data_IF_759811581738
#
_entry.id   IF_759811581738
#
_cell.length_a   1.000
_cell.length_b   1.000
_cell.length_c   1.000
_cell.angle_alpha   90.00
_cell.angle_beta   90.00
_cell.angle_gamma   90.00
#
_symmetry.space_group_name_H-M   'P 1'
#
loop_
_entity.id
_entity.type
_entity.pdbx_description
1 polymer ?
#
# COMPACT_ATOMS: atom_id res chain seq x y z
N UNK A 1 22.23 -27.18 -8.01
CA UNK A 1 20.89 -26.88 -9.03
C UNK A 1 21.86 -25.43 -10.13
N UNK A 2 21.15 -26.21 -11.43
CA UNK A 2 21.35 -25.86 -12.75
C UNK A 2 20.61 -24.08 -12.37
N UNK A 3 21.63 -23.32 -12.79
CA UNK A 3 21.15 -21.61 -12.84
C UNK A 3 20.35 -21.60 -13.88
N UNK A 4 19.32 -21.57 -13.89
CA UNK A 4 18.26 -21.22 -14.99
C UNK A 4 18.47 -20.04 -15.16
N UNK A 5 18.39 -20.08 -16.43
CA UNK A 5 18.51 -18.60 -17.25
C UNK A 5 17.62 -18.00 -17.10
N UNK A 6 17.17 -16.92 -16.13
CA UNK A 6 16.00 -15.80 -16.01
C UNK A 6 15.76 -15.11 -17.25
N UNK A 7 15.50 -15.05 -18.26
CA UNK A 7 15.56 -13.93 -19.18
C UNK A 7 13.83 -13.28 -19.19
N UNK A 8 14.28 -12.15 -18.15
CA UNK A 8 13.03 -11.20 -18.05
C UNK A 8 12.69 -10.27 -19.13
N UNK A 9 11.56 -10.38 -19.78
CA UNK A 9 10.72 -9.46 -20.82
C UNK A 9 10.10 -8.11 -20.20
N UNK A 10 10.62 -7.00 -20.35
CA UNK A 10 9.56 -5.98 -20.26
C UNK A 10 8.13 -5.94 -21.40
N UNK A 11 6.86 -5.73 -21.04
CA UNK A 11 6.01 -5.18 -22.17
C UNK A 11 5.14 -4.55 -21.15
N UNK A 12 5.68 -2.80 -22.11
CA UNK A 12 4.55 -1.85 -21.58
C UNK A 12 3.90 -1.98 -23.01
N UNK A 13 2.65 -1.28 -22.27
CA UNK A 13 1.43 -0.81 -23.33
C UNK A 13 1.14 0.36 -23.38
N UNK A 14 0.57 1.54 -23.67
CA UNK A 14 -0.44 2.58 -23.85
C UNK A 14 -1.15 2.48 -24.71
N UNK A 15 -2.62 2.23 -23.91
CA UNK A 15 -3.76 2.29 -24.48
C UNK A 15 -3.52 1.27 -25.62
N UNK A 16 -3.38 -0.04 -24.80
CA UNK A 16 -3.66 -1.40 -25.15
C UNK A 16 -2.47 -1.71 -26.47
N UNK A 17 -1.44 -0.29 -26.94
CA UNK A 17 -0.38 -0.19 -28.01
C UNK A 17 0.92 -0.49 -27.56
N UNK A 18 1.69 -1.55 -27.74
CA UNK A 18 2.76 -2.28 -27.69
C UNK A 18 3.80 -0.84 -27.46
N UNK A 19 4.69 -0.59 -26.40
CA UNK A 19 5.89 0.90 -26.45
C UNK A 19 6.71 -0.17 -26.98
N UNK A 20 7.64 -0.21 -27.83
CA UNK A 20 9.00 -0.88 -27.54
C UNK A 20 9.85 0.19 -27.35
N UNK A 21 11.62 -0.54 -27.19
CA UNK A 21 12.58 -0.10 -26.61
C UNK A 21 13.02 0.25 -25.03
N UNK A 22 11.91 -0.64 -24.33
CA UNK A 22 12.38 -0.38 -22.57
C UNK A 22 13.43 -0.72 -22.57
N UNK A 23 14.37 0.16 -21.91
CA UNK A 23 15.99 0.07 -21.74
C UNK A 23 15.64 -0.04 -20.18
N UNK A 24 15.28 0.33 -19.37
CA UNK A 24 15.25 0.49 -17.57
C UNK A 24 14.03 0.27 -17.23
N UNK A 25 13.11 -0.40 -16.49
CA UNK A 25 11.88 -0.29 -15.87
C UNK A 25 12.29 -0.33 -13.92
N UNK A 26 11.75 0.60 -13.31
CA UNK A 26 11.67 0.53 -11.86
C UNK A 26 10.15 0.56 -11.39
N UNK A 27 9.72 0.01 -10.39
CA UNK A 27 8.38 -0.20 -9.83
C UNK A 27 8.67 -0.22 -8.75
N UNK A 28 7.58 0.94 -7.77
CA UNK A 28 8.00 0.61 -6.68
C UNK A 28 6.15 0.65 -5.93
N UNK A 29 5.97 -1.17 -5.42
CA UNK A 29 4.91 -0.74 -4.86
C UNK A 29 4.95 -0.72 -3.34
N UNK A 30 3.70 -0.21 -2.31
CA UNK A 30 4.01 0.03 -1.05
C UNK A 30 2.18 -0.41 -0.44
N UNK A 31 2.54 -0.65 1.37
CA UNK A 31 1.10 -0.91 1.24
C UNK A 31 0.76 0.27 2.49
N UNK A 32 1.40 1.08 2.15
CA UNK A 32 1.40 2.52 2.99
C UNK A 32 0.15 3.62 2.43
N UNK A 33 -0.62 2.52 1.88
CA UNK A 33 -2.01 3.44 1.34
C UNK A 33 -1.46 5.15 0.69
N UNK A 34 -0.64 4.58 -0.33
CA UNK A 34 -0.17 5.76 -1.42
C UNK A 34 0.01 5.43 -2.41
N UNK A 35 0.04 6.16 -3.36
CA UNK A 35 0.39 5.25 -5.08
C UNK A 35 1.45 4.65 -5.11
N UNK A 36 1.50 3.14 -5.85
CA UNK A 36 2.36 2.94 -6.39
C UNK A 36 3.26 3.80 -7.82
N UNK A 37 4.51 3.69 -7.89
CA UNK A 37 4.82 4.44 -8.39
C UNK A 37 5.55 3.69 -9.59
N UNK A 38 6.06 4.34 -10.87
CA UNK A 38 6.98 3.87 -12.09
C UNK A 38 7.99 4.99 -12.54
N UNK A 39 9.01 3.99 -13.36
CA UNK A 39 9.88 5.12 -13.86
C UNK A 39 10.41 3.64 -15.01
N UNK A 40 10.40 4.20 -15.94
CA UNK A 40 10.30 3.83 -17.25
C UNK A 40 11.56 4.49 -18.19
N UNK A 41 12.65 3.99 -18.58
CA UNK A 41 13.28 4.57 -20.07
C UNK A 41 13.28 3.63 -21.13
N UNK A 42 13.07 4.77 -22.29
CA UNK A 42 13.01 4.08 -23.55
C UNK A 42 14.24 4.58 -24.20
N UNK A 43 14.52 3.82 -25.82
CA UNK A 43 14.97 4.44 -26.51
C UNK A 43 14.15 4.89 -27.46
N UNK A 44 14.08 6.40 -28.04
CA UNK A 44 13.36 7.46 -28.60
C UNK A 44 13.00 7.31 -29.87
N UNK A 45 13.57 6.49 -30.38
CA UNK A 45 13.92 6.09 -31.78
C UNK A 45 12.90 4.89 -32.29
N UNK A 46 12.64 4.70 -30.85
CA UNK A 46 11.71 3.12 -31.23
C UNK A 46 10.10 3.38 -30.54
N UNK A 47 9.81 4.19 -29.78
CA UNK A 47 8.69 4.68 -28.85
C UNK A 47 8.06 5.95 -29.66
N UNK A 48 6.68 5.35 -29.85
CA UNK A 48 5.92 6.75 -30.33
C UNK A 48 5.46 7.98 -29.38
N UNK A 49 6.75 8.49 -28.94
CA UNK A 49 6.63 9.90 -28.25
C UNK A 49 5.58 10.18 -28.28
N UNK A 50 4.54 10.72 -29.38
CA UNK A 50 3.14 11.65 -29.56
C UNK A 50 2.19 11.01 -28.96
N UNK A 51 2.36 9.15 -28.47
CA UNK A 51 0.98 8.90 -27.97
C UNK A 51 1.84 9.51 -26.14
N UNK A 52 2.57 9.01 -26.04
CA UNK A 52 3.29 9.71 -24.34
C UNK A 52 2.71 11.32 -24.26
N UNK A 53 2.28 11.71 -25.08
CA UNK A 53 2.05 13.54 -24.68
C UNK A 53 0.19 13.40 -24.15
N UNK A 54 -0.02 12.25 -24.82
CA UNK A 54 -1.61 12.55 -24.22
C UNK A 54 -1.90 12.39 -23.06
N UNK A 55 -2.68 13.28 -22.29
CA UNK A 55 -3.07 13.07 -20.65
C UNK A 55 -3.83 12.29 -20.84
N UNK A 56 -3.99 11.23 -19.26
CA UNK A 56 -4.71 10.67 -19.33
C UNK A 56 -4.85 8.81 -19.56
N UNK A 57 -4.14 8.58 -20.87
CA UNK A 57 -3.87 7.64 -21.27
C UNK A 57 -3.04 6.74 -20.20
N UNK A 58 -3.58 5.44 -20.40
CA UNK A 58 -3.56 4.27 -19.30
C UNK A 58 -2.30 3.80 -19.47
N UNK A 59 -1.46 3.28 -19.20
CA UNK A 59 0.08 2.43 -18.93
C UNK A 59 -0.19 1.05 -18.93
N UNK A 60 0.25 0.11 -19.21
CA UNK A 60 -0.06 -1.18 -18.30
C UNK A 60 1.58 -1.29 -18.75
N UNK A 61 1.78 -1.98 -17.39
CA UNK A 61 3.26 -2.77 -17.71
C UNK A 61 3.12 -4.04 -16.99
N UNK A 62 3.51 -4.87 -17.53
CA UNK A 62 4.00 -6.22 -17.24
C UNK A 62 5.49 -6.78 -17.70
N UNK A 63 5.69 -7.96 -16.87
CA UNK A 63 6.84 -8.79 -16.77
C UNK A 63 6.25 -10.14 -17.14
N UNK A 64 7.08 -10.85 -18.39
CA UNK A 64 7.34 -12.17 -18.46
C UNK A 64 8.80 -12.84 -17.85
N UNK A 65 8.22 -13.50 -17.38
CA UNK A 65 9.79 -14.12 -16.71
C UNK A 65 9.78 -16.02 -16.90
N UNK A 66 10.49 -16.76 -17.85
CA UNK A 66 10.26 -18.10 -17.97
C UNK A 66 9.04 -18.40 -18.73
N UNK A 67 8.36 -17.84 -19.51
CA UNK A 67 7.27 -18.23 -19.75
C UNK A 67 6.13 -17.88 -19.29
N UNK A 68 6.26 -17.17 -18.22
CA UNK A 68 4.82 -16.78 -16.97
C UNK A 68 5.13 -15.10 -17.62
N UNK A 69 3.73 -14.70 -17.46
CA UNK A 69 3.61 -13.11 -17.72
C UNK A 69 3.25 -12.64 -16.81
N UNK A 70 3.24 -11.84 -16.18
CA UNK A 70 2.43 -11.26 -14.87
C UNK A 70 2.53 -9.41 -15.43
N UNK A 71 1.21 -8.93 -14.88
CA UNK A 71 0.99 -7.80 -14.90
C UNK A 71 0.95 -6.88 -13.76
N UNK A 72 2.22 -5.95 -13.37
CA UNK A 72 2.79 -5.62 -12.15
C UNK A 72 2.34 -4.27 -11.52
N UNK A 73 1.48 -3.01 -13.00
CA UNK A 73 0.93 -2.00 -12.96
C UNK A 73 0.15 -1.90 -13.84
N UNK A 74 -0.82 -1.14 -13.59
CA UNK A 74 -2.05 0.17 -14.69
C UNK A 74 -1.63 1.00 -13.99
N UNK A 75 -1.24 2.28 -14.83
CA UNK A 75 -0.96 3.64 -14.09
C UNK A 75 -1.03 4.52 -15.39
N UNK A 76 -0.87 5.74 -14.72
CA UNK A 76 -0.75 7.02 -15.77
C UNK A 76 0.38 7.94 -15.60
N UNK A 77 0.99 8.18 -16.88
CA UNK A 77 2.17 8.73 -16.66
C UNK A 77 2.05 10.14 -16.15
N UNK A 78 2.71 11.18 -15.47
CA UNK A 78 2.53 12.08 -14.69
C UNK A 78 3.50 12.99 -15.23
N UNK A 79 4.83 12.45 -15.79
CA UNK A 79 6.27 13.15 -16.28
C UNK A 79 6.95 12.65 -17.59
N UNK A 80 7.14 13.10 -18.08
CA UNK A 80 7.87 12.83 -19.60
C UNK A 80 8.62 13.91 -20.01
N UNK A 81 10.35 13.22 -19.79
CA UNK A 81 11.55 14.26 -20.05
C UNK A 81 12.12 13.42 -21.58
N UNK A 82 12.44 14.06 -22.67
CA UNK A 82 13.26 13.48 -23.60
C UNK A 82 14.63 14.19 -23.75
N UNK A 83 15.68 13.65 -23.75
CA UNK A 83 17.01 13.60 -23.89
C UNK A 83 17.50 13.56 -25.50
N UNK A 84 17.28 14.32 -26.14
CA UNK A 84 17.88 14.63 -27.58
C UNK A 84 19.45 13.75 -28.05
N UNK A 85 20.39 13.94 -27.00
CA UNK A 85 21.73 14.10 -26.87
C UNK A 85 22.12 12.88 -27.03
N UNK A 86 21.17 11.56 -25.76
CA UNK A 86 21.40 10.25 -26.12
C UNK A 86 20.18 9.34 -26.30
N UNK A 87 19.45 10.09 -27.15
CA UNK A 87 18.19 9.74 -27.77
C UNK A 87 17.04 8.52 -26.85
N UNK A 88 17.38 9.35 -25.79
CA UNK A 88 16.23 8.59 -24.56
C UNK A 88 15.25 9.41 -24.00
N UNK A 89 14.01 8.96 -23.52
CA UNK A 89 13.22 9.19 -23.39
C UNK A 89 12.74 8.69 -21.74
N UNK A 90 12.22 8.95 -20.56
CA UNK A 90 12.36 8.63 -19.28
C UNK A 90 10.39 9.01 -19.04
N UNK A 91 10.13 8.44 -18.75
CA UNK A 91 8.07 8.44 -18.02
C UNK A 91 8.68 8.01 -17.24
N UNK A 92 7.91 8.99 -15.96
CA UNK A 92 7.53 8.88 -14.61
C UNK A 92 5.98 8.54 -14.76
N UNK A 93 5.22 8.03 -13.59
CA UNK A 93 4.08 7.75 -12.93
C UNK A 93 3.90 7.05 -11.67
N UNK A 94 2.14 7.39 -11.71
CA UNK A 94 1.86 6.36 -10.54
C UNK A 94 0.50 5.57 -10.39
N UNK A 95 0.17 4.76 -10.29
CA UNK A 95 -0.91 3.71 -10.53
C UNK A 95 -2.19 4.28 -10.58
N UNK A 96 -3.45 4.16 -10.62
CA UNK A 96 -4.97 4.56 -10.70
C UNK A 96 -5.45 5.17 -9.21
N UNK A 97 -4.22 4.89 -8.50
CA UNK A 97 -4.76 5.70 -7.05
C UNK A 97 -4.47 7.25 -7.69
N UNK A 98 -3.63 7.57 -8.30
CA UNK A 98 -3.38 9.11 -8.99
C UNK A 98 -5.19 9.77 -9.09
N UNK A 99 -5.67 8.87 -9.90
CA UNK A 99 -7.36 9.68 -9.96
C UNK A 99 -8.08 10.02 -9.15
N UNK A 100 -7.79 9.46 -7.98
CA UNK A 100 -8.84 9.60 -6.76
C UNK A 100 -7.41 10.63 -5.45
N UNK A 101 -6.51 10.62 -5.52
CA UNK A 101 -5.39 11.39 -4.93
C UNK A 101 -6.02 13.26 -5.63
N UNK A 102 -6.14 13.12 -7.41
CA UNK A 102 -6.11 13.93 -7.86
C UNK A 102 -7.78 14.93 -7.89
N UNK A 103 -8.59 14.25 -7.83
CA UNK A 103 -10.12 14.27 -6.93
C UNK A 103 -10.47 15.29 -5.97
N UNK A 104 -10.88 16.17 -5.59
CA UNK A 104 -11.21 16.86 -4.56
C UNK A 104 -12.39 16.54 -3.87
N UNK A 105 -13.32 16.32 -3.15
CA UNK A 105 -14.17 15.88 -2.39
C UNK A 105 -15.24 17.32 -2.17
N UNK A 106 -16.11 18.01 -2.68
CA UNK A 106 -17.09 18.64 -2.48
C UNK A 106 -18.39 18.36 -2.04
N UNK A 107 -18.90 17.37 -1.94
CA UNK A 107 -19.70 17.11 -1.44
C UNK A 107 -19.83 15.84 0.18
N UNK A 108 -21.11 16.23 0.69
CA UNK A 108 -20.87 15.30 2.05
C UNK A 108 -22.20 14.35 2.03
N UNK A 109 -21.48 13.41 2.67
CA UNK A 109 -22.15 12.04 2.52
C UNK A 109 -22.78 11.78 3.75
N UNK A 110 -23.69 11.52 4.01
CA UNK A 110 -24.76 11.09 4.64
C UNK A 110 -25.89 9.63 4.73
N UNK A 111 -25.75 9.27 6.01
CA UNK A 111 -26.28 7.43 6.03
C UNK A 111 -25.53 6.58 4.54
N UNK A 112 -24.73 6.73 4.54
CA UNK A 112 -23.67 5.78 3.42
C UNK A 112 -22.62 5.31 4.54
N UNK A 113 -21.79 3.80 4.22
CA UNK A 113 -21.01 2.98 4.45
C UNK A 113 -19.67 3.32 3.89
N UNK A 114 -19.16 3.01 4.72
CA UNK A 114 -17.25 2.96 3.75
C UNK A 114 -17.52 2.09 2.38
N UNK A 115 -18.09 1.40 2.59
CA UNK A 115 -17.69 0.31 1.23
C UNK A 115 -18.93 0.82 0.09
N UNK A 116 -20.01 1.64 0.55
CA UNK A 116 -20.78 2.65 -0.33
C UNK A 116 -19.71 3.41 -0.92
N UNK A 117 -19.52 4.20 -0.35
CA UNK A 117 -18.74 5.35 -0.24
C UNK A 117 -17.47 4.76 -1.68
N UNK A 118 -16.68 4.11 -1.09
CA UNK A 118 -15.73 3.15 -2.06
C UNK A 118 -16.39 2.83 -3.01
N UNK A 119 -17.20 2.12 -3.61
CA UNK A 119 -17.69 1.74 -5.04
C UNK A 119 -18.08 2.73 -5.88
N UNK A 120 -18.94 3.91 -4.94
CA UNK A 120 -19.08 5.25 -5.66
C UNK A 120 -17.69 5.79 -6.16
N UNK A 121 -16.79 6.08 -5.64
CA UNK A 121 -15.45 6.97 -6.02
C UNK A 121 -14.75 6.06 -7.38
N UNK A 122 -14.64 4.51 -7.08
CA UNK A 122 -14.49 4.13 -8.13
C UNK A 122 -14.83 3.88 -9.58
N UNK A 123 -16.67 4.20 -8.85
CA UNK A 123 -17.50 4.39 -10.39
C UNK A 123 -17.31 5.78 -10.72
N UNK A 124 -17.12 6.86 -10.37
CA UNK A 124 -17.02 7.96 -10.69
C UNK A 124 -15.85 7.78 -11.94
N UNK A 125 -14.80 7.28 -11.88
CA UNK A 125 -13.04 7.51 -12.54
C UNK A 125 -13.72 6.05 -13.19
N UNK A 126 -14.70 5.36 -14.15
CA UNK A 126 -14.75 4.12 -14.79
C UNK A 126 -13.99 3.00 -14.36
N UNK A 127 -13.61 3.13 -12.98
CA UNK A 127 -13.12 1.48 -12.51
C UNK A 127 -13.70 0.61 -11.98
N UNK A 128 -13.45 -0.66 -12.01
CA UNK A 128 -13.70 -1.70 -10.90
C UNK A 128 -13.46 -1.62 -9.99
N UNK A 129 -14.36 -2.05 -8.90
CA UNK A 129 -14.52 -2.07 -7.06
C UNK A 129 -14.36 -3.66 -6.89
N UNK A 130 -13.70 -4.42 -5.89
CA UNK A 130 -14.01 -4.98 -4.65
C UNK A 130 -14.12 -4.68 -3.74
N UNK A 131 -15.09 -4.71 -3.11
CA UNK A 131 -15.02 -4.04 -1.62
C UNK A 131 -15.86 -4.63 -0.97
N UNK A 132 -14.97 -5.13 0.62
CA UNK A 132 -15.67 -5.86 1.38
C UNK A 132 -17.16 -5.12 1.94
N UNK A 133 -17.76 -5.92 2.67
CA UNK A 133 -19.17 -4.91 2.60
C UNK A 133 -19.34 -4.38 4.47
N UNK A 134 -19.41 -3.15 4.47
CA UNK A 134 -19.59 -2.38 5.78
C UNK A 134 -21.01 -1.80 6.40
N UNK A 135 -21.00 -1.98 8.05
CA UNK A 135 -22.40 -1.63 8.22
C UNK A 135 -22.43 -0.45 9.01
N UNK A 136 -21.28 0.26 9.45
CA UNK A 136 -21.46 1.58 10.21
C UNK A 136 -21.89 2.06 9.30
N UNK A 137 -22.71 3.04 9.38
CA UNK A 137 -23.28 4.20 8.00
C UNK A 137 -22.19 5.39 8.87
N UNK A 138 -22.36 6.04 8.07
CA UNK A 138 -21.18 7.34 8.29
C UNK A 138 -21.97 8.67 7.82
N UNK A 139 -21.83 9.84 8.98
CA UNK A 139 -22.47 11.37 8.36
C UNK A 139 -24.12 11.23 8.74
N UNK A 140 -24.53 10.39 9.78
CA UNK A 140 -25.54 10.00 10.68
C UNK A 140 -25.89 11.54 11.59
N UNK A 141 -27.01 12.69 11.09
CA UNK A 141 -26.76 13.35 11.74
C UNK A 141 -28.41 13.21 13.15
N UNK A 142 -28.94 12.17 13.44
CA UNK A 142 -30.25 12.42 14.06
C UNK A 142 -30.64 11.39 14.29
N UNK A 143 -29.93 10.15 14.45
CA UNK A 143 -29.95 9.74 15.67
C UNK A 143 -29.39 9.19 16.47
N UNK A 144 -29.86 8.75 18.38
CA UNK A 144 -29.31 8.59 19.21
C UNK A 144 -27.67 8.26 19.45
N UNK A 145 -27.31 7.10 18.49
CA UNK A 145 -26.49 6.10 18.33
C UNK A 145 -25.20 6.48 17.82
N UNK A 146 -24.60 7.66 17.50
CA UNK A 146 -24.04 8.07 16.24
C UNK A 146 -22.56 8.43 16.55
N UNK A 147 -21.89 6.91 15.58
CA UNK A 147 -20.08 7.46 15.39
C UNK A 147 -20.31 9.15 14.70
N UNK A 148 -19.73 9.96 15.08
CA UNK A 148 -19.84 11.32 14.81
C UNK A 148 -18.66 11.42 13.90
N UNK A 149 -18.33 10.50 12.94
CA UNK A 149 -16.98 11.31 11.61
C UNK A 149 -18.24 12.42 10.72
N UNK A 150 -18.28 13.41 11.54
CA UNK A 150 -18.62 14.42 10.52
C UNK A 150 -17.09 14.68 9.67
N UNK A 151 -17.69 13.94 8.70
CA UNK A 151 -16.79 14.43 7.71
C UNK A 151 -16.95 16.18 7.05
N UNK A 152 -17.53 16.97 7.65
CA UNK A 152 -17.63 18.18 7.64
C UNK A 152 -16.54 18.63 8.35
N UNK A 153 -16.04 17.61 9.45
CA UNK A 153 -14.74 18.11 10.10
C UNK A 153 -13.32 18.33 9.16
N UNK A 154 -13.49 17.31 7.93
CA UNK A 154 -12.49 17.25 7.16
C UNK A 154 -12.73 18.68 6.23
N UNK A 155 -11.28 19.57 6.32
CA UNK A 155 -11.53 20.79 5.39
C UNK A 155 -12.00 20.79 4.14
N UNK A 156 -12.53 21.07 3.41
CA UNK A 156 -12.97 21.24 2.01
C UNK A 156 -11.77 20.64 0.97
N UNK A 157 -10.81 20.80 1.44
CA UNK A 157 -9.11 20.28 1.12
C UNK A 157 -9.10 18.86 0.83
N UNK A 158 -10.06 17.92 1.21
CA UNK A 158 -9.76 16.79 1.20
C UNK A 158 -9.66 15.71 -0.47
N UNK A 159 -8.69 15.06 -0.73
CA UNK A 159 -8.44 13.96 -1.84
C UNK A 159 -9.96 13.29 -1.62
N UNK A 160 -10.57 12.31 -2.58
CA UNK A 160 -10.99 11.03 -2.57
C UNK A 160 -10.28 9.99 -1.95
N UNK A 161 -8.85 9.81 -2.33
CA UNK A 161 -8.09 8.96 -1.85
C UNK A 161 -7.29 9.11 -0.56
N UNK A 162 -7.81 10.29 0.12
CA UNK A 162 -7.52 10.69 1.34
C UNK A 162 -8.50 10.15 2.89
N UNK A 163 -9.99 10.46 2.02
CA UNK A 163 -10.89 9.39 2.20
C UNK A 163 -11.40 8.16 2.68
N UNK A 164 -10.66 7.71 1.64
CA UNK A 164 -10.86 5.89 1.34
C UNK A 164 -10.03 5.48 2.07
N UNK A 165 -8.18 6.57 2.39
CA UNK A 165 -7.26 5.71 3.21
C UNK A 165 -8.19 6.47 4.98
N UNK A 166 -8.90 7.08 5.50
CA UNK A 166 -9.05 7.10 6.67
C UNK A 166 -9.98 6.05 6.52
N UNK A 167 -10.66 5.95 5.91
CA UNK A 167 -12.12 4.46 5.86
C UNK A 167 -11.65 3.56 6.29
N UNK A 168 -10.40 3.10 5.07
CA UNK A 168 -9.70 1.62 5.38
C UNK A 168 -9.11 1.82 6.54
N UNK A 169 -8.84 2.57 7.72
CA UNK A 169 -7.59 2.67 8.41
C UNK A 169 -8.65 2.29 9.77
N UNK A 170 -9.71 2.96 9.61
CA UNK A 170 -11.08 2.99 10.59
C UNK A 170 -11.84 1.71 10.53
N UNK A 171 -11.89 1.28 9.30
CA UNK A 171 -12.40 -0.62 9.09
C UNK A 171 -11.03 -1.51 9.49
N UNK A 172 -10.07 -1.13 9.74
CA UNK A 172 -9.04 -1.97 9.31
C UNK A 172 -8.52 -2.87 8.25
N UNK A 173 -9.24 -1.90 7.11
CA UNK A 173 -8.88 -2.52 5.89
C UNK A 173 -7.63 -2.46 4.94
N UNK A 174 -7.31 -2.97 4.11
CA UNK A 174 -6.61 -2.72 2.67
C UNK A 174 -7.35 -2.07 1.80
N UNK A 175 -6.34 -1.29 1.25
CA UNK A 175 -6.83 -0.13 0.38
C UNK A 175 -5.37 0.10 -0.89
N UNK A 176 -5.74 -0.44 -1.78
CA UNK A 176 -5.05 -0.33 -2.92
C UNK A 176 -5.53 -0.50 -4.79
N UNK A 177 -4.70 -0.14 -5.98
CA UNK A 177 -5.23 -0.58 -7.03
C UNK A 177 -4.54 -1.96 -7.34
N UNK A 178 -5.82 -2.81 -8.22
CA UNK A 178 -5.41 -3.75 -8.19
C UNK A 178 -5.30 -3.71 -10.24
N UNK A 179 -4.58 -3.07 -10.78
CA UNK A 179 -4.60 -2.76 -12.03
C UNK A 179 -5.77 -1.82 -12.26
N UNK A 180 -6.72 -1.85 -13.10
CA UNK A 180 -8.02 -0.97 -13.21
C UNK A 180 -9.21 -1.28 -11.82
N UNK A 181 -8.72 -1.76 -10.70
CA UNK A 181 -9.45 -2.31 -9.95
C UNK A 181 -9.30 -1.68 -8.81
N UNK A 182 -10.49 -1.23 -7.99
CA UNK A 182 -9.94 -0.51 -6.60
C UNK A 182 -10.23 -1.83 -5.68
N UNK A 183 -9.52 -1.78 -4.75
CA UNK A 183 -9.51 -3.10 -3.90
C UNK A 183 -9.50 -2.08 -1.97
N UNK A 184 -11.07 -2.48 -2.10
CA UNK A 184 -10.87 -2.02 -0.37
C UNK A 184 -11.82 -2.87 0.84
N UNK A 185 -10.92 -3.73 1.49
CA UNK A 185 -11.85 -4.97 1.88
C UNK A 185 -10.63 -5.35 3.24
N UNK A 186 -10.99 -6.57 4.09
CA UNK A 186 -10.22 -7.47 4.98
C UNK A 186 -8.53 -7.71 4.19
N UNK A 187 -7.79 -7.32 5.15
CA UNK A 187 -6.15 -7.60 4.42
C UNK A 187 -6.45 -9.42 4.15
N UNK A 188 -5.55 -9.56 3.06
CA UNK A 188 -5.47 -11.28 2.66
C UNK A 188 -4.51 -11.86 3.33
N UNK A 189 -4.97 -12.50 4.27
CA UNK A 189 -3.96 -13.76 5.09
C UNK A 189 -3.44 -14.77 3.99
N UNK A 190 -2.19 -14.67 3.12
CA UNK A 190 -1.90 -15.50 2.49
C UNK A 190 -0.87 -16.13 3.37
N UNK A 191 -0.37 -17.20 2.94
CA UNK A 191 1.00 -18.07 3.42
C UNK A 191 1.97 -17.73 3.39
N UNK A 192 3.07 -17.79 4.13
CA UNK A 192 4.38 -17.11 3.91
C UNK A 192 5.28 -17.90 3.32
N UNK A 193 6.07 -17.36 2.38
CA UNK A 193 7.01 -17.80 1.66
C UNK A 193 8.23 -17.73 2.21
N UNK A 194 8.97 -19.03 2.36
CA UNK A 194 9.85 -19.03 3.29
C UNK A 194 11.11 -18.45 2.04
N UNK A 195 12.24 -17.83 3.15
CA UNK A 195 13.57 -16.79 2.58
C UNK A 195 14.21 -17.35 3.59
N UNK A 196 15.66 -18.05 3.14
CA UNK A 196 16.98 -17.94 3.42
C UNK A 196 17.97 -16.62 3.42
N UNK A 197 19.34 -16.83 3.77
CA UNK A 197 20.05 -15.99 3.28
C UNK A 197 20.91 -16.14 1.88
N UNK A 198 20.51 -17.47 1.59
CA UNK A 198 20.87 -17.99 0.49
C UNK A 198 20.04 -17.35 -0.69
N UNK A 199 19.24 -16.90 -0.53
CA UNK A 199 17.76 -16.84 -1.47
C UNK A 199 18.05 -15.28 -2.06
N UNK A 200 18.99 -14.04 -1.30
CA UNK A 200 19.14 -13.38 -0.85
C UNK A 200 20.57 -12.54 -1.75
N UNK A 201 20.76 -11.42 -2.74
CA UNK A 201 22.36 -10.80 -2.94
C UNK A 201 22.59 -10.09 -1.69
N UNK A 202 21.83 -9.84 -0.72
CA UNK A 202 21.77 -8.94 0.42
C UNK A 202 20.91 -9.31 1.59
N UNK A 203 20.75 -9.39 2.89
CA UNK A 203 20.05 -9.36 3.49
C UNK A 203 20.33 -8.45 4.83
N UNK A 204 19.45 -7.82 5.28
CA UNK A 204 19.77 -6.83 6.47
C UNK A 204 18.67 -6.61 7.28
N UNK A 205 19.09 -7.11 8.58
CA UNK A 205 17.89 -7.74 9.81
C UNK A 205 18.25 -6.67 10.78
N UNK A 206 17.13 -5.48 11.02
CA UNK A 206 17.23 -4.77 12.28
C UNK A 206 16.47 -4.74 13.24
N UNK A 207 16.70 -5.17 14.54
CA UNK A 207 15.72 -5.21 16.06
C UNK A 207 15.83 -3.89 16.61
N UNK A 208 15.11 -3.25 16.70
CA UNK A 208 14.70 -2.13 16.97
C UNK A 208 13.98 -2.23 18.78
N UNK A 209 15.11 -2.10 19.83
CA UNK A 209 14.99 -3.02 21.13
C UNK A 209 14.54 -1.98 21.24
N UNK A 210 14.42 -1.00 21.42
CA UNK A 210 13.51 0.45 21.98
C UNK A 210 12.06 0.14 21.71
N UNK A 211 11.75 -0.33 21.02
CA UNK A 211 10.10 -0.82 20.78
C UNK A 211 9.93 -2.19 21.37
N UNK A 212 10.97 -3.47 21.74
CA UNK A 212 10.59 -4.32 22.52
C UNK A 212 10.43 -4.30 23.95
N UNK A 213 10.27 -3.18 24.50
CA UNK A 213 9.64 -2.30 25.61
C UNK A 213 8.03 -2.90 25.88
N UNK A 214 7.72 -2.97 26.77
CA UNK A 214 6.24 -2.80 27.51
C UNK A 214 5.78 -1.71 27.09
N UNK A 215 4.26 -1.97 26.41
CA UNK A 215 3.79 -1.09 25.92
C UNK A 215 2.09 -0.66 26.68
N UNK A 216 1.83 0.69 26.88
CA UNK A 216 0.26 0.46 27.02
C UNK A 216 0.00 1.62 26.32
N UNK A 217 -1.38 1.31 25.74
CA UNK A 217 -1.86 2.47 24.91
C UNK A 217 -3.34 2.33 25.43
N UNK A 218 -3.86 3.55 26.41
CA UNK A 218 -4.70 4.39 26.61
C UNK A 218 -5.90 4.77 25.79
N UNK A 219 -6.62 4.80 25.45
CA UNK A 219 -7.53 5.43 24.61
C UNK A 219 -8.54 5.99 25.25
N UNK A 220 -8.91 7.45 25.78
CA UNK A 220 -9.99 8.29 26.25
C UNK A 220 -10.88 8.63 25.35
N UNK A 221 -12.65 8.53 25.57
CA UNK A 221 -12.98 9.33 24.96
C UNK A 221 -14.35 9.90 25.73
N UNK A 222 -15.19 11.14 24.74
CA UNK A 222 -16.21 11.62 25.61
C UNK A 222 -16.97 12.07 25.04
N UNK A 223 -18.51 11.76 25.28
CA UNK A 223 -19.33 11.88 24.27
C UNK A 223 -19.94 13.15 25.04
N UNK A 224 -20.18 13.95 24.64
CA UNK A 224 -20.91 15.42 25.02
C UNK A 224 -22.31 15.41 25.14
N UNK A 225 -22.49 14.15 24.39
CA UNK A 225 -24.58 13.92 24.52
C UNK A 225 -24.81 12.81 25.23
N UNK A 226 -24.15 11.68 25.71
CA UNK A 226 -24.50 11.05 27.00
C UNK A 226 -23.95 11.67 27.82
N UNK A 227 -23.10 12.29 27.83
CA UNK A 227 -22.28 12.77 29.56
C UNK A 227 -21.71 11.61 29.58
N UNK A 228 -20.89 10.71 28.79
CA UNK A 228 -20.22 9.57 29.30
C UNK A 228 -18.87 8.95 28.75
N UNK A 229 -17.76 8.70 29.79
CA UNK A 229 -16.12 8.85 28.61
C UNK A 229 -16.41 7.37 28.69
N UNK A 230 -15.81 7.08 28.17
CA UNK A 230 -15.19 5.65 27.70
C UNK A 230 -13.65 5.59 27.66
N UNK A 231 -13.08 4.78 28.23
CA UNK A 231 -11.71 4.44 28.60
C UNK A 231 -11.27 2.91 27.93
N UNK A 232 -10.77 2.69 27.11
CA UNK A 232 -9.87 1.76 26.63
C UNK A 232 -8.61 1.31 26.89
N UNK A 233 -8.06 0.20 27.02
CA UNK A 233 -6.41 0.34 27.24
C UNK A 233 -6.26 -1.58 26.71
N UNK A 234 -5.07 -1.02 26.04
CA UNK A 234 -4.46 -2.10 25.00
C UNK A 234 -3.30 -2.46 26.14
N UNK A 235 -2.59 -3.58 25.83
CA UNK A 235 -1.26 -3.24 26.51
C UNK A 235 -0.30 -4.87 25.88
N UNK A 236 0.99 -4.22 25.02
CA UNK A 236 1.87 -5.70 24.55
C UNK A 236 2.51 -6.00 25.58
N UNK A 237 3.32 -7.35 25.98
CA UNK A 237 4.05 -7.59 26.82
C UNK A 237 5.56 -7.21 25.94
N UNK A 238 6.98 -6.81 26.87
CA UNK A 238 8.26 -6.53 26.37
C UNK A 238 8.92 -6.64 27.74
N UNK A 239 10.27 -6.37 27.68
CA UNK A 239 11.29 -6.07 28.43
C UNK A 239 11.71 -4.97 29.18
N UNK A 240 11.99 -4.06 30.39
CA UNK A 240 12.54 -3.24 30.64
C UNK A 240 11.49 -2.42 31.16
N UNK A 241 11.68 -0.80 31.47
CA UNK A 241 10.39 0.12 31.49
C UNK A 241 9.25 0.39 30.70
N UNK A 242 8.11 0.25 31.07
CA UNK A 242 7.20 0.78 30.16
C UNK A 242 6.70 1.22 29.59
N UNK A 243 6.76 1.80 28.25
CA UNK A 243 6.19 2.66 27.60
C UNK A 243 4.63 3.21 27.52
N UNK A 244 3.95 4.34 28.16
CA UNK A 244 2.92 4.75 28.24
C UNK A 244 2.64 6.20 27.17
N UNK A 245 1.19 5.61 26.57
CA UNK A 245 0.73 6.41 25.34
C UNK A 245 -1.56 6.53 25.60
N UNK A 246 -1.07 7.83 25.89
CA UNK A 246 -2.19 8.42 25.95
C UNK A 246 -3.18 8.96 24.36
N UNK A 247 -4.38 8.87 24.08
CA UNK A 247 -4.64 9.02 22.86
C UNK A 247 -6.51 9.77 23.63
N UNK A 248 -6.34 10.64 23.23
CA UNK A 248 -7.84 11.50 23.72
C UNK A 248 -8.64 11.72 22.06
N UNK A 249 -9.65 11.07 21.83
CA UNK A 249 -10.68 11.21 20.61
C UNK A 249 -12.23 11.30 21.13
N UNK A 250 -12.88 12.46 20.90
CA UNK A 250 -14.08 12.59 20.91
C UNK A 250 -14.92 11.62 20.56
N UNK A 251 -16.46 11.18 20.99
CA UNK A 251 -17.50 10.70 20.63
C UNK A 251 -17.28 8.86 20.29
N UNK A 252 -16.08 8.43 20.16
CA UNK A 252 -15.90 7.22 19.89
C UNK A 252 -16.97 5.85 21.03
N UNK A 253 -17.70 5.14 20.15
CA UNK A 253 -17.89 3.68 21.19
C UNK A 253 -16.96 2.99 21.95
N UNK A 254 -17.15 2.28 22.74
CA UNK A 254 -16.03 1.58 23.29
C UNK A 254 -15.62 0.65 22.61
N UNK A 255 -16.06 0.15 21.27
CA UNK A 255 -15.47 -1.08 20.32
C UNK A 255 -14.68 -0.23 19.42
N UNK A 256 -14.99 1.11 19.53
CA UNK A 256 -13.98 2.03 18.17
C UNK A 256 -12.63 2.04 19.25
N UNK A 257 -12.82 2.72 20.56
CA UNK A 257 -11.96 3.07 21.43
C UNK A 257 -10.89 1.32 21.45
N UNK A 258 -11.11 0.77 21.87
CA UNK A 258 -10.77 -0.64 21.84
C UNK A 258 -9.67 -1.29 20.99
N UNK A 259 -10.91 -0.69 19.77
CA UNK A 259 -10.26 -1.41 17.91
C UNK A 259 -8.94 -0.03 17.90
N UNK A 260 -9.22 1.16 18.20
CA UNK A 260 -8.20 2.30 17.86
C UNK A 260 -6.74 1.57 18.72
N UNK A 261 -7.23 1.41 20.04
CA UNK A 261 -5.96 1.43 21.14
C UNK A 261 -5.29 -0.41 20.84
N UNK A 262 -5.77 -1.18 20.20
CA UNK A 262 -5.21 -2.73 19.24
C UNK A 262 -4.55 -2.11 18.73
N UNK A 263 -4.76 -1.15 17.73
CA UNK A 263 -4.61 -1.01 16.14
C UNK A 263 -3.05 0.27 16.65
N UNK A 264 -2.84 0.92 17.70
CA UNK A 264 -2.19 1.54 17.87
C UNK A 264 -1.19 1.10 18.23
N UNK A 265 -0.72 -0.08 18.93
CA UNK A 265 -0.39 -0.95 19.56
C UNK A 265 0.62 -1.97 18.38
N UNK A 266 -0.24 -2.29 17.55
CA UNK A 266 -0.34 -3.00 16.41
C UNK A 266 0.86 -2.65 15.62
N UNK A 267 0.57 -1.36 15.34
CA UNK A 267 1.27 -0.18 14.52
C UNK A 267 2.71 0.21 14.98
N UNK A 268 2.89 0.31 16.10
CA UNK A 268 3.99 0.54 16.64
C UNK A 268 5.08 -0.68 16.72
N UNK A 269 4.51 -1.72 17.23
CA UNK A 269 5.05 -2.91 17.09
C UNK A 269 5.30 -3.70 15.96
N UNK A 270 4.98 -3.11 14.90
CA UNK A 270 5.60 -3.88 13.77
C UNK A 270 7.05 -3.43 13.07
N UNK A 271 6.91 -2.27 13.88
CA UNK A 271 8.55 -1.48 13.47
C UNK A 271 9.55 -2.53 14.53
N UNK A 272 9.32 -3.07 15.62
CA UNK A 272 10.14 -3.54 16.41
C UNK A 272 11.23 -4.52 15.82
N UNK A 273 10.62 -5.47 14.50
CA UNK A 273 11.31 -6.35 13.88
C UNK A 273 11.47 -6.02 12.16
N UNK A 274 12.41 -5.49 11.53
CA UNK A 274 12.17 -4.80 10.31
C UNK A 274 13.77 -5.75 9.69
N UNK A 275 13.60 -6.20 8.25
CA UNK A 275 14.44 -7.06 7.36
C UNK A 275 14.32 -5.57 6.01
N UNK A 276 15.50 -5.93 5.48
CA UNK A 276 15.73 -5.56 3.89
C UNK A 276 16.58 -6.29 3.38
N UNK A 277 15.66 -7.16 2.28
CA UNK A 277 16.08 -8.10 0.83
C UNK A 277 16.37 -7.42 -0.06
N UNK A 278 17.71 -8.11 -0.45
CA UNK A 278 17.76 -7.92 -2.01
C UNK A 278 17.95 -8.76 -2.16
N UNK A 279 17.28 -9.52 -3.58
CA UNK A 279 16.94 -10.60 -3.91
C UNK A 279 16.58 -10.33 -5.77
N UNK A 280 17.05 -11.79 -6.74
CA UNK A 280 16.27 -11.99 -7.93
C UNK A 280 15.11 -11.39 -7.99
N UNK A 281 14.91 -10.99 -8.78
CA UNK A 281 13.22 -10.38 -9.45
C UNK A 281 12.01 -11.20 -9.11
N UNK A 282 11.27 -11.52 -8.67
CA UNK A 282 10.19 -12.67 -8.38
C UNK A 282 9.00 -11.87 -9.32
N UNK A 283 7.87 -12.42 -9.67
CA UNK A 283 6.86 -11.54 -9.72
C UNK A 283 5.38 -12.15 -9.25
N UNK A 284 5.67 -12.80 -7.92
CA UNK A 284 4.48 -13.22 -7.17
C UNK A 284 4.66 -12.23 -5.96
N UNK A 285 5.72 -11.78 -5.34
CA UNK A 285 5.61 -11.05 -4.28
C UNK A 285 5.28 -9.83 -4.53
N UNK A 286 4.41 -9.53 -3.34
CA UNK A 286 3.49 -8.28 -3.49
C UNK A 286 3.44 -7.82 -2.21
N UNK A 287 3.20 -6.38 -2.32
CA UNK A 287 2.87 -5.79 -0.42
C UNK A 287 2.76 -6.27 0.70
N UNK A 288 0.96 -7.00 0.05
CA UNK A 288 0.71 -7.92 1.19
C UNK A 288 0.96 -9.43 1.45
N UNK A 289 1.96 -9.80 0.51
CA UNK A 289 2.37 -11.09 0.71
C UNK A 289 3.12 -10.90 2.59
N UNK A 290 3.29 -12.11 2.84
CA UNK A 290 4.26 -12.55 3.73
C UNK A 290 5.60 -13.05 3.93
N UNK A 291 6.33 -13.18 4.60
CA UNK A 291 7.75 -14.31 4.26
C UNK A 291 8.07 -14.16 5.56
N UNK A 292 8.67 -15.57 5.75
CA UNK A 292 9.23 -16.39 6.70
C UNK A 292 11.17 -16.41 6.44
N UNK A 293 11.59 -15.69 6.99
CA UNK A 293 13.01 -15.72 7.38
C UNK A 293 13.57 -16.93 7.96
N UNK A 294 14.14 -17.64 7.69
CA UNK A 294 14.45 -19.03 8.14
C UNK A 294 16.03 -19.52 7.77
N UNK A 295 16.55 -20.16 8.68
CA UNK A 295 17.93 -20.43 8.78
C UNK A 295 18.87 -19.47 9.28
N UNK A 296 18.66 -18.70 9.94
CA UNK A 296 19.57 -17.52 10.45
C UNK A 296 20.35 -18.08 11.91
N UNK A 297 19.25 -18.85 12.84
CA UNK A 297 19.70 -19.66 13.46
C UNK A 297 19.36 -18.73 15.00
N UNK A 298 18.80 -17.72 14.76
CA UNK A 298 18.42 -16.74 15.88
C UNK A 298 16.89 -16.30 15.82
N UNK A 299 16.44 -14.91 16.56
CA UNK A 299 15.68 -14.74 16.96
C UNK A 299 14.70 -13.90 15.78
N UNK A 300 15.65 -14.25 14.72
CA UNK A 300 15.12 -13.05 13.32
C UNK A 300 14.64 -14.34 12.67
N UNK A 301 14.68 -15.72 13.04
CA UNK A 301 13.77 -16.87 12.31
C UNK A 301 12.49 -16.46 12.51
N UNK A 302 11.38 -15.58 11.83
CA UNK A 302 10.03 -15.42 12.12
C UNK A 302 9.08 -15.32 11.23
N UNK A 303 8.12 -14.80 10.84
CA UNK A 303 7.13 -14.09 9.75
C UNK A 303 7.48 -13.15 9.83
N UNK A 304 7.68 -12.30 8.91
CA UNK A 304 7.53 -10.92 8.42
C UNK A 304 6.18 -10.73 7.37
N UNK A 305 5.54 -9.19 7.71
CA UNK A 305 4.72 -8.80 6.50
C UNK A 305 5.72 -7.73 5.40
N UNK A 306 5.41 -8.51 4.48
CA UNK A 306 5.67 -7.25 3.47
C UNK A 306 5.28 -6.21 3.30
N UNK A 307 5.80 -4.94 3.52
CA UNK A 307 5.52 -3.15 3.57
C UNK A 307 6.08 -2.28 1.92
N UNK A 308 6.69 -3.18 1.19
CA UNK A 308 7.40 -2.55 0.20
C UNK A 308 8.12 -3.56 -0.52
N UNK A 309 7.78 -3.18 -2.11
CA UNK A 309 8.35 -4.36 -2.80
C UNK A 309 8.78 -3.21 -4.09
N UNK A 310 9.93 -3.11 -4.47
CA UNK A 310 10.75 -2.09 -5.22
C UNK A 310 11.51 -3.36 -6.37
N UNK A 311 11.08 -3.07 -7.68
CA UNK A 311 11.68 -3.91 -8.69
C UNK A 311 12.54 -3.10 -9.58
N UNK A 312 13.44 -3.67 -9.89
CA UNK A 312 14.06 -3.03 -11.17
C UNK A 312 14.91 -4.18 -12.34
N UNK A 313 14.32 -3.17 -13.17
CA UNK A 313 15.12 -3.90 -14.36
C UNK A 313 15.49 -3.40 -15.66
N UNK A 314 16.90 -3.73 -15.58
CA UNK A 314 17.99 -2.97 -16.80
C UNK A 314 18.93 -4.52 -17.55
N UNK A 315 18.92 -3.87 -18.81
CA UNK A 315 19.57 -4.67 -19.65
C UNK A 315 21.55 -5.14 -19.09
N UNK A 316 21.68 -4.17 -18.05
CA UNK A 316 23.03 -4.63 -17.03
C UNK A 316 22.87 -5.43 -15.92
N UNK A 317 21.87 -5.25 -15.02
CA UNK A 317 21.81 -5.79 -13.59
C UNK A 317 20.43 -6.88 -13.77
N UNK A 318 20.09 -7.13 -14.90
CA UNK A 318 18.79 -8.25 -14.89
C UNK A 318 17.69 -7.51 -14.01
N UNK A 319 17.20 -8.54 -13.50
CA UNK A 319 15.57 -8.36 -12.97
C UNK A 319 16.00 -8.58 -11.46
N UNK A 320 15.91 -7.46 -10.39
CA UNK A 320 15.63 -7.90 -9.33
C UNK A 320 14.92 -7.31 -8.97
N UNK A 321 14.53 -7.05 -7.24
CA UNK A 321 13.61 -6.31 -6.41
C UNK A 321 14.40 -6.53 -5.05
N UNK A 322 14.09 -5.50 -4.39
CA UNK A 322 14.17 -5.38 -3.21
C UNK A 322 12.68 -5.41 -2.33
N UNK A 323 12.84 -5.79 -0.97
CA UNK A 323 11.71 -6.27 0.02
C UNK A 323 11.77 -5.50 1.26
N UNK A 324 10.88 -4.78 1.66
CA UNK A 324 10.97 -4.04 3.09
C UNK A 324 9.93 -5.23 4.26
N UNK A 325 10.30 -5.45 5.00
CA UNK A 325 9.60 -6.23 5.67
C UNK A 325 9.45 -5.44 7.06
N UNK A 326 8.38 -5.90 7.60
CA UNK A 326 7.60 -5.26 9.03
C UNK A 326 7.50 -6.55 9.96
N UNK A 327 7.60 -6.38 10.97
CA UNK A 327 7.05 -7.41 12.20
C UNK A 327 5.68 -8.00 12.03
N UNK A 328 5.00 -8.93 12.14
CA UNK A 328 3.80 -9.35 12.18
C UNK A 328 3.26 -9.47 13.30
N UNK A 329 2.34 -8.17 13.90
CA UNK A 329 1.69 -7.54 15.20
C UNK A 329 0.69 -8.87 15.52
#
# INVERSE_FOLDING_TARGET
MASEVRAPLPVVTLGGIPLPGVLSLDIHSNNHLSADRFSIRFAARLAPLAALHLPGQQLEISVSLNRISRRLLVGIVDSLSYDPTSGLVHAEGRDLSALFIETQIDETFANRTSSEIATTFAGRHGLGAVVDPTNTAIGRYYQSEHDRVSLGQFAKTMTEWDLLAFLASREGFDLYMDGATLRFGVPAADAALAISAADCLKMHLEHRVALGRPMTVTVKSWSSRSATTTVSTKQAPGSGAAWVRTITRPNLTADDAQALAARTVADTKRHEWTADLLMPGDLTMTPRSRVSITATGSDWDRTYAVSQVSRHLDVKRGFTQRIALQGVS
#
